data_IF_388995067654
#
_entry.id   IF_388995067654
#
_cell.length_a   1.000
_cell.length_b   1.000
_cell.length_c   1.000
_cell.angle_alpha   90.00
_cell.angle_beta   90.00
_cell.angle_gamma   90.00
#
_symmetry.space_group_name_H-M   'P 1'
#
loop_
_entity.id
_entity.type
_entity.pdbx_description
1 polymer ?
#
# COMPACT_ATOMS: atom_id res chain seq x y z
N UNK A 1 6.03 -7.42 11.49
CA UNK A 1 6.14 -8.22 10.14
C UNK A 1 4.95 -9.10 9.56
N UNK A 2 5.03 -9.56 8.60
CA UNK A 2 4.34 -10.93 7.63
C UNK A 2 5.09 -12.09 9.05
N UNK A 3 3.49 -11.94 9.51
CA UNK A 3 3.94 -13.67 10.41
C UNK A 3 4.11 -14.53 10.04
N UNK A 4 4.08 -14.96 8.08
CA UNK A 4 4.06 -16.29 7.77
C UNK A 4 5.85 -16.12 6.70
N UNK A 5 6.41 -15.76 7.21
CA UNK A 5 7.94 -15.12 6.67
C UNK A 5 8.80 -15.67 7.72
N UNK A 6 10.11 -16.75 7.67
CA UNK A 6 10.82 -17.62 8.75
C UNK A 6 12.14 -16.21 9.25
N UNK A 7 12.59 -16.05 9.99
CA UNK A 7 13.20 -15.58 10.76
C UNK A 7 14.93 -15.31 9.25
N UNK A 8 15.27 -16.47 8.88
CA UNK A 8 16.34 -17.02 8.04
C UNK A 8 15.72 -16.23 6.35
N UNK A 9 14.41 -15.98 6.11
CA UNK A 9 13.78 -15.37 5.08
C UNK A 9 13.66 -13.43 5.27
N UNK A 10 13.32 -13.03 6.40
CA UNK A 10 13.38 -12.17 6.71
C UNK A 10 14.81 -11.28 6.76
N UNK A 11 16.17 -11.79 7.57
CA UNK A 11 17.02 -11.49 7.22
C UNK A 11 17.59 -11.58 6.06
N UNK A 12 17.17 -12.31 5.19
CA UNK A 12 17.55 -12.05 3.91
C UNK A 12 17.11 -11.42 2.87
N UNK A 13 15.61 -11.35 2.85
CA UNK A 13 15.11 -10.05 2.54
C UNK A 13 15.96 -8.29 2.99
N UNK A 14 15.77 -8.28 4.40
CA UNK A 14 16.67 -7.06 5.01
C UNK A 14 18.08 -6.56 3.94
N UNK A 15 18.86 -7.48 3.94
CA UNK A 15 20.10 -7.85 3.59
C UNK A 15 20.39 -7.64 2.02
N UNK A 16 19.26 -7.86 1.26
CA UNK A 16 18.79 -7.73 -0.25
C UNK A 16 18.16 -6.45 -0.22
N UNK A 17 17.56 -5.89 0.85
CA UNK A 17 17.17 -4.41 0.40
C UNK A 17 17.92 -3.22 0.88
N UNK A 18 18.90 -4.13 1.66
CA UNK A 18 20.02 -2.62 1.80
C UNK A 18 21.36 -2.67 1.23
N UNK A 19 21.14 -3.79 0.37
CA UNK A 19 22.50 -3.52 -1.10
C UNK A 19 22.00 -2.91 -2.12
N UNK A 20 20.45 -2.37 -1.78
CA UNK A 20 20.28 -1.19 -2.70
C UNK A 20 20.63 0.16 -2.71
N UNK A 21 20.89 0.90 -3.28
CA UNK A 21 21.24 2.30 -3.05
C UNK A 21 19.68 3.32 -2.28
N UNK A 22 19.56 4.38 -2.30
CA UNK A 22 18.85 5.12 -1.38
C UNK A 22 17.43 5.30 -2.76
N UNK A 23 18.32 6.02 -3.71
CA UNK A 23 17.27 6.14 -4.71
C UNK A 23 16.17 4.58 -5.19
N UNK A 24 17.38 3.74 -5.59
CA UNK A 24 15.98 1.82 -5.91
C UNK A 24 15.09 2.24 -4.78
N UNK A 25 15.71 2.26 -3.68
CA UNK A 25 14.48 2.05 -2.67
C UNK A 25 13.68 2.72 -2.62
N UNK A 26 13.72 4.17 -2.59
CA UNK A 26 12.53 5.14 -3.47
C UNK A 26 11.84 4.88 -4.38
N UNK A 27 12.57 4.03 -5.70
CA UNK A 27 11.55 3.42 -6.75
C UNK A 27 11.10 2.81 -6.62
N UNK A 28 11.50 1.50 -5.88
CA UNK A 28 10.93 0.24 -5.72
C UNK A 28 9.62 0.59 -4.99
N UNK A 29 9.85 1.06 -3.74
CA UNK A 29 8.35 1.56 -3.13
C UNK A 29 7.02 2.14 -3.35
N UNK A 30 7.88 3.57 -4.77
CA UNK A 30 6.81 3.76 -5.87
C UNK A 30 6.19 3.07 -6.58
N UNK A 31 6.69 2.27 -7.34
CA UNK A 31 6.17 0.97 -8.08
C UNK A 31 5.34 -0.03 -7.41
N UNK A 32 5.64 -0.21 -6.16
CA UNK A 32 4.93 -1.22 -5.31
C UNK A 32 3.46 -0.48 -5.25
N UNK A 33 3.86 0.75 -4.38
CA UNK A 33 2.76 1.57 -3.85
C UNK A 33 1.42 1.39 -4.91
N UNK A 34 2.39 2.05 -6.14
CA UNK A 34 1.54 2.02 -7.74
C UNK A 34 0.61 0.97 -7.95
N UNK A 35 1.06 -0.32 -7.86
CA UNK A 35 0.61 -1.52 -8.08
C UNK A 35 -0.45 -2.17 -7.53
N UNK A 36 -0.09 -1.21 -6.22
CA UNK A 36 -1.11 -2.13 -5.13
C UNK A 36 -2.21 -1.16 -5.21
N UNK A 37 -2.16 -0.21 -5.24
CA UNK A 37 -2.83 1.35 -5.54
C UNK A 37 -4.12 0.38 -6.95
N UNK A 38 -3.75 0.19 -8.34
CA UNK A 38 -4.43 -0.35 -8.80
C UNK A 38 -4.78 -1.18 -8.59
N UNK A 39 -4.62 -2.19 -8.40
CA UNK A 39 -5.45 -3.59 -7.35
C UNK A 39 -6.28 -3.24 -6.64
N UNK A 40 -6.20 -2.14 -5.84
CA UNK A 40 -7.08 -1.63 -4.64
C UNK A 40 -8.35 -1.30 -5.63
N UNK A 41 -8.24 -0.05 -6.25
CA UNK A 41 -9.08 0.33 -7.29
C UNK A 41 -9.90 0.05 -7.78
N UNK A 42 -8.86 -1.79 -9.01
CA UNK A 42 -9.82 -2.32 -9.59
C UNK A 42 -10.56 -3.25 -8.43
N UNK A 43 -10.49 -3.77 -7.60
CA UNK A 43 -11.36 -3.78 -6.56
C UNK A 43 -12.41 -3.53 -5.97
N UNK A 44 -12.60 -2.53 -6.20
CA UNK A 44 -13.63 -1.06 -5.07
C UNK A 44 -14.80 -1.83 -7.30
N UNK A 45 -16.07 -1.45 -6.28
CA UNK A 45 -17.27 -1.00 -7.41
C UNK A 45 -17.45 -0.29 -8.13
N UNK A 46 -17.75 -0.41 -9.56
CA UNK A 46 -17.84 0.78 -10.44
C UNK A 46 -18.57 1.69 -9.83
N UNK A 47 -18.81 3.15 -10.50
CA UNK A 47 -19.49 3.89 -10.41
C UNK A 47 -20.01 4.54 -8.98
N UNK A 48 -19.31 4.65 -7.98
CA UNK A 48 -18.77 4.81 -6.98
C UNK A 48 -19.20 6.48 -6.95
N UNK A 49 -19.52 7.28 -6.34
CA UNK A 49 -19.46 8.53 -5.72
C UNK A 49 -18.45 8.90 -5.46
N UNK A 50 -17.64 10.21 -5.99
CA UNK A 50 -16.43 10.52 -5.33
C UNK A 50 -15.90 10.23 -3.92
N UNK A 51 -17.19 10.80 -3.26
CA UNK A 51 -16.61 10.75 -1.48
C UNK A 51 -16.90 9.57 -1.26
N UNK A 52 -17.60 8.45 -1.64
CA UNK A 52 -17.48 7.19 -1.25
C UNK A 52 -16.03 6.11 -1.83
N UNK A 53 -15.67 6.61 -3.13
CA UNK A 53 -14.55 5.99 -3.58
C UNK A 53 -13.43 6.50 -2.91
N UNK A 54 -13.50 7.63 -2.55
CA UNK A 54 -12.20 8.04 -1.36
C UNK A 54 -12.31 7.10 -0.04
N UNK A 55 -13.63 7.26 0.61
CA UNK A 55 -13.90 6.38 2.14
C UNK A 55 -13.11 5.26 1.52
N UNK A 56 -13.32 4.35 0.73
CA UNK A 56 -13.32 3.20 0.40
C UNK A 56 -11.74 2.73 0.13
N UNK A 57 -11.32 3.36 -0.55
CA UNK A 57 -9.69 3.74 -0.98
C UNK A 57 -8.77 3.69 0.01
N UNK A 58 -9.04 4.70 1.19
CA UNK A 58 -8.47 5.11 2.18
C UNK A 58 -8.76 3.58 3.14
N UNK A 59 -10.01 3.05 3.55
CA UNK A 59 -10.28 2.39 3.90
C UNK A 59 -9.02 0.96 3.96
N UNK A 60 -9.13 0.34 2.36
CA UNK A 60 -8.57 -0.37 1.71
C UNK A 60 -6.82 -0.27 2.06
N UNK A 61 -6.56 0.93 1.92
CA UNK A 61 -5.25 1.56 2.24
C UNK A 61 -4.20 1.33 3.21
N UNK A 62 -5.06 1.93 4.62
CA UNK A 62 -4.61 2.49 5.98
C UNK A 62 -5.17 1.05 6.95
N UNK A 63 -6.52 0.83 6.33
CA UNK A 63 -7.25 -0.41 7.56
C UNK A 63 -8.23 0.49 8.45
N UNK A 64 -8.47 1.60 8.21
CA UNK A 64 -9.33 2.56 9.07
C UNK A 64 -10.31 3.48 8.23
N UNK A 65 -10.97 4.32 9.10
CA UNK A 65 -12.17 4.74 8.43
C UNK A 65 -11.61 6.41 7.71
N UNK A 66 -12.18 6.25 6.62
CA UNK A 66 -11.75 7.86 6.73
C UNK A 66 -12.00 9.10 7.39
N UNK A 67 -11.49 9.58 8.09
CA UNK A 67 -12.16 11.01 9.04
C UNK A 67 -13.63 11.54 8.18
N UNK A 68 -14.96 12.07 9.13
CA UNK A 68 -15.80 12.67 8.60
C UNK A 68 -15.51 14.02 8.23
N UNK A 69 -14.66 14.82 8.65
CA UNK A 69 -13.73 15.79 8.84
C UNK A 69 -13.18 16.63 7.46
N UNK A 70 -12.81 15.39 7.04
CA UNK A 70 -11.97 15.45 5.59
C UNK A 70 -12.72 15.99 4.26
N UNK A 71 -13.83 16.29 4.37
CA UNK A 71 -14.44 16.33 3.06
C UNK A 71 -14.70 17.42 3.69
N UNK A 72 -14.85 18.52 4.84
CA UNK A 72 -15.39 19.82 4.71
C UNK A 72 -14.69 20.87 4.41
#
# INVERSE_FOLDING_TARGET
MLKDTTPEIEKLQFELWMKRTPQERVRFQMEMFTAARRVIIASLPEGLPEREFKRRLYFRTYGEELPDDFFV
#
